data_IF_865696853215
#
_entry.id   IF_865696853215
#
_cell.length_a   1.000
_cell.length_b   1.000
_cell.length_c   1.000
_cell.angle_alpha   90.00
_cell.angle_beta   90.00
_cell.angle_gamma   90.00
#
_symmetry.space_group_name_H-M   'P 1'
#
loop_
_entity.id
_entity.type
_entity.pdbx_description
1 polymer ?
#
# COMPACT_ATOMS: atom_id res chain seq x y z
N UNK A 1 -51.03 -6.36 24.99
CA UNK A 1 -51.97 -5.46 24.02
C UNK A 1 -50.94 -5.27 22.75
N UNK A 2 -50.94 -6.54 21.62
CA UNK A 2 -51.06 -6.60 21.31
C UNK A 2 -51.27 -5.07 20.36
N UNK A 3 -51.11 -5.09 18.94
CA UNK A 3 -51.00 -6.19 17.83
C UNK A 3 -49.99 -6.12 16.49
N UNK A 4 -49.33 -7.10 16.43
CA UNK A 4 -49.11 -7.44 14.76
C UNK A 4 -50.54 -7.27 13.85
N UNK A 5 -50.93 -7.29 12.30
CA UNK A 5 -51.26 -7.85 11.76
C UNK A 5 -52.05 -6.40 10.34
N UNK A 6 -51.57 -6.53 9.13
CA UNK A 6 -51.83 -7.23 8.04
C UNK A 6 -51.52 -6.79 6.96
N UNK A 7 -51.32 -8.26 6.34
CA UNK A 7 -51.20 -8.53 5.24
C UNK A 7 -52.39 -9.27 4.40
N UNK A 8 -52.87 -9.01 3.06
CA UNK A 8 -53.91 -8.83 1.81
C UNK A 8 -54.87 -8.16 1.50
N UNK A 9 -55.72 -7.86 0.62
CA UNK A 9 -56.86 -7.58 -0.17
C UNK A 9 -55.97 -7.18 -1.65
N UNK A 10 -55.27 -7.94 -2.74
CA UNK A 10 -56.41 -8.45 -3.92
C UNK A 10 -57.00 -7.44 -4.92
N UNK A 11 -56.29 -7.27 -5.72
CA UNK A 11 -56.55 -7.70 -6.84
C UNK A 11 -57.48 -6.80 -7.95
N UNK A 12 -57.00 -6.30 -9.24
CA UNK A 12 -58.26 -6.41 -10.59
C UNK A 12 -58.02 -4.91 -10.87
N UNK A 13 -57.42 -4.44 -12.33
CA UNK A 13 -57.03 -4.56 -13.25
C UNK A 13 -57.41 -3.58 -14.17
N UNK A 14 -56.44 -3.29 -15.40
CA UNK A 14 -56.68 -3.25 -16.50
C UNK A 14 -55.65 -2.46 -17.64
N UNK A 15 -55.35 -4.00 -18.38
CA UNK A 15 -54.20 -3.60 -19.32
C UNK A 15 -54.65 -2.42 -20.43
N UNK A 16 -53.62 -1.76 -21.53
CA UNK A 16 -53.19 -1.79 -22.45
C UNK A 16 -52.09 -1.30 -23.33
N UNK A 17 -51.45 -2.04 -23.68
CA UNK A 17 -50.38 -1.60 -24.82
C UNK A 17 -49.96 -1.01 -25.59
N UNK A 18 -49.38 -0.07 -25.92
CA UNK A 18 -48.62 0.49 -27.36
C UNK A 18 -48.02 0.12 -27.87
N UNK A 19 -47.87 -0.06 -29.01
CA UNK A 19 -47.00 -0.62 -30.22
C UNK A 19 -46.24 -0.33 -30.76
N UNK A 20 -44.92 -1.07 -31.50
CA UNK A 20 -43.51 -1.41 -31.94
C UNK A 20 -43.68 0.09 -33.05
N UNK A 21 -42.76 0.32 -33.60
CA UNK A 21 -42.01 0.05 -34.73
C UNK A 21 -40.63 -0.71 -34.84
N UNK A 22 -41.14 -1.38 -36.05
CA UNK A 22 -39.55 -2.51 -36.38
C UNK A 22 -39.19 -1.09 -37.78
N UNK A 23 -37.62 -1.63 -37.99
CA UNK A 23 -37.16 -1.74 -39.42
C UNK A 23 -35.78 -1.37 -38.70
N UNK A 24 -34.86 -2.59 -39.56
CA UNK A 24 -34.41 -3.14 -40.03
C UNK A 24 -32.78 -4.45 -40.04
N UNK A 25 -32.73 -4.95 -39.92
CA UNK A 25 -31.35 -6.22 -40.20
C UNK A 25 -30.86 -6.17 -41.16
N UNK A 26 -29.65 -6.33 -41.60
CA UNK A 26 -29.10 -7.11 -42.80
C UNK A 26 -27.45 -7.25 -42.23
N UNK A 27 -27.01 -8.47 -42.12
CA UNK A 27 -25.78 -9.35 -42.13
C UNK A 27 -24.70 -9.39 -42.85
N UNK A 28 -23.89 -10.01 -43.25
CA UNK A 28 -22.59 -9.75 -43.96
C UNK A 28 -21.95 -10.00 -45.00
N UNK A 29 -20.69 -9.51 -44.96
CA UNK A 29 -20.23 -10.12 -46.45
C UNK A 29 -18.49 -9.62 -46.08
N UNK A 30 -17.92 -11.01 -45.87
CA UNK A 30 -16.33 -10.86 -46.22
C UNK A 30 -16.11 -10.83 -47.51
N UNK A 31 -14.60 -10.32 -47.69
CA UNK A 31 -13.36 -11.27 -48.25
C UNK A 31 -12.36 -10.54 -48.34
N UNK A 32 -11.06 -10.74 -48.66
CA UNK A 32 -9.89 -10.51 -49.40
C UNK A 32 -9.08 -9.46 -49.43
N UNK A 33 -7.84 -9.29 -49.19
CA UNK A 33 -6.34 -10.34 -49.71
C UNK A 33 -5.46 -9.37 -48.66
N UNK A 34 -4.24 -10.40 -48.50
CA UNK A 34 -3.11 -10.59 -48.42
C UNK A 34 -1.63 -10.28 -48.04
N UNK A 35 -1.27 -11.15 -47.34
CA UNK A 35 0.01 -11.37 -46.59
C UNK A 35 1.25 -10.67 -47.77
N UNK A 36 2.66 -10.73 -46.83
CA UNK A 36 3.27 -10.68 -45.76
C UNK A 36 4.44 -9.85 -45.68
N UNK A 37 5.28 -9.99 -44.05
CA UNK A 37 6.32 -9.83 -43.98
C UNK A 37 6.87 -10.14 -43.05
N UNK A 38 7.88 -11.01 -43.42
CA UNK A 38 9.05 -11.60 -42.67
C UNK A 38 9.66 -11.29 -42.17
N UNK A 39 10.39 -11.50 -40.64
CA UNK A 39 11.55 -11.61 -41.03
C UNK A 39 11.94 -12.59 -39.79
N UNK A 40 12.97 -13.39 -39.30
CA UNK A 40 13.28 -14.34 -38.28
C UNK A 40 14.42 -13.40 -37.88
N UNK A 41 14.56 -14.87 -36.73
CA UNK A 41 15.55 -14.81 -35.82
C UNK A 41 16.29 -13.71 -34.55
N UNK A 42 16.69 -13.85 -33.76
CA UNK A 42 17.39 -15.06 -33.00
C UNK A 42 17.14 -15.57 -31.40
N UNK A 43 17.21 -17.01 -31.14
CA UNK A 43 17.46 -17.39 -30.15
C UNK A 43 18.88 -16.87 -29.51
N UNK A 44 19.33 -16.39 -28.54
CA UNK A 44 20.33 -16.71 -27.69
C UNK A 44 20.34 -17.40 -26.55
N UNK A 45 20.42 -18.22 -25.48
CA UNK A 45 20.79 -19.21 -25.00
C UNK A 45 21.52 -18.44 -24.13
N UNK A 46 21.48 -18.50 -22.61
CA UNK A 46 22.31 -18.21 -21.31
C UNK A 46 23.07 -19.04 -20.91
N UNK A 47 24.35 -19.39 -21.16
CA UNK A 47 25.52 -20.07 -21.18
C UNK A 47 25.43 -19.63 -19.64
N UNK A 48 25.89 -20.50 -18.61
CA UNK A 48 25.89 -19.86 -17.10
C UNK A 48 27.64 -19.85 -17.10
N UNK A 49 28.04 -18.84 -16.43
CA UNK A 49 29.46 -18.96 -16.06
C UNK A 49 29.78 -18.40 -14.81
N UNK A 50 29.82 -19.59 -13.95
CA UNK A 50 30.50 -19.43 -12.07
C UNK A 50 31.73 -19.33 -12.50
N UNK A 51 32.50 -18.28 -11.48
CA UNK A 51 33.66 -17.98 -11.45
C UNK A 51 33.60 -16.84 -10.16
N UNK A 52 33.72 -17.79 -9.11
CA UNK A 52 34.38 -18.60 -8.44
C UNK A 52 35.74 -17.39 -8.09
N UNK A 53 35.59 -16.91 -6.68
CA UNK A 53 36.82 -16.45 -5.69
C UNK A 53 37.92 -15.71 -6.34
N UNK A 54 38.00 -14.41 -5.78
CA UNK A 54 39.09 -13.57 -5.73
C UNK A 54 38.54 -12.52 -4.47
N UNK A 55 39.57 -12.93 -3.53
CA UNK A 55 39.87 -12.26 -2.07
C UNK A 55 40.65 -11.33 -2.38
N UNK A 56 41.03 -10.00 -1.46
CA UNK A 56 41.77 -8.93 -1.48
C UNK A 56 43.13 -8.96 -0.94
N UNK A 57 43.95 -8.43 -1.82
CA UNK A 57 45.18 -8.14 -1.74
C UNK A 57 45.46 -7.05 -0.58
N UNK A 58 45.74 -7.26 0.47
CA UNK A 58 46.22 -6.00 1.40
C UNK A 58 47.87 -5.56 1.41
N UNK A 59 47.48 -4.32 1.57
CA UNK A 59 49.19 -3.61 2.07
C UNK A 59 49.44 -2.39 1.85
N UNK A 60 49.08 -1.52 2.75
CA UNK A 60 50.25 -0.72 3.56
C UNK A 60 49.57 0.37 4.66
N UNK A 61 50.64 0.46 5.33
CA UNK A 61 51.09 0.77 6.72
C UNK A 61 50.97 2.30 6.39
N UNK A 62 49.70 3.01 7.64
CA UNK A 62 50.66 3.79 8.63
C UNK A 62 50.14 4.60 9.47
N UNK A 63 50.58 4.36 11.29
CA UNK A 63 50.82 5.40 11.37
C UNK A 63 49.55 5.39 12.85
N UNK A 64 49.87 4.88 13.71
CA UNK A 64 49.35 5.15 15.45
C UNK A 64 49.81 7.06 15.54
N UNK A 65 48.79 7.35 15.84
CA UNK A 65 49.07 8.50 17.03
C UNK A 65 48.06 8.06 18.51
N UNK A 66 48.47 8.23 19.18
CA UNK A 66 48.56 7.86 20.57
C UNK A 66 48.07 9.63 20.99
N UNK A 67 46.86 9.86 21.26
CA UNK A 67 46.58 10.43 22.61
C UNK A 67 45.75 10.43 23.62
N UNK A 68 46.14 10.59 24.64
CA UNK A 68 45.48 10.37 25.92
C UNK A 68 44.22 10.99 26.81
N UNK A 69 43.31 10.85 26.90
CA UNK A 69 42.11 11.34 27.59
C UNK A 69 41.85 12.50 27.41
N UNK A 70 40.93 12.74 28.00
CA UNK A 70 40.04 13.90 28.69
C UNK A 70 38.68 13.13 29.22
N UNK A 71 38.21 12.94 30.02
CA UNK A 71 37.27 12.60 31.12
C UNK A 71 35.89 13.48 30.55
N UNK A 72 34.80 13.42 29.68
CA UNK A 72 33.59 13.76 29.44
C UNK A 72 32.56 12.94 29.38
N UNK A 73 31.55 12.94 30.24
CA UNK A 73 30.76 12.00 30.52
C UNK A 73 30.29 10.90 28.60
N UNK A 74 30.28 9.95 28.69
CA UNK A 74 29.37 9.42 27.65
C UNK A 74 28.19 9.38 28.02
N UNK A 75 27.15 10.52 27.33
CA UNK A 75 25.85 10.13 27.32
C UNK A 75 26.10 8.93 26.23
N UNK A 76 25.66 7.85 26.14
CA UNK A 76 25.26 6.71 25.36
C UNK A 76 23.80 7.54 25.07
N UNK A 77 23.53 8.65 23.75
CA UNK A 77 22.56 8.38 22.73
C UNK A 77 22.30 6.88 22.37
N UNK A 78 21.91 6.20 22.82
CA UNK A 78 21.62 4.93 21.32
C UNK A 78 21.32 5.76 20.46
N UNK A 79 21.88 6.17 19.17
CA UNK A 79 21.07 6.78 18.21
C UNK A 79 20.28 5.25 17.84
N UNK A 80 18.97 6.03 17.48
CA UNK A 80 17.76 5.16 16.90
C UNK A 80 18.26 4.55 15.73
N UNK A 81 18.45 3.27 16.00
CA UNK A 81 18.81 2.51 14.61
C UNK A 81 17.51 2.99 13.45
N UNK A 82 18.09 2.80 12.35
CA UNK A 82 16.67 3.08 11.10
C UNK A 82 16.12 2.00 10.82
N UNK A 83 15.11 1.56 11.01
CA UNK A 83 14.11 0.70 10.50
C UNK A 83 14.37 0.36 9.29
N UNK A 84 14.13 -1.21 8.72
CA UNK A 84 14.04 -1.48 7.49
C UNK A 84 12.28 -1.56 7.06
N UNK A 85 12.19 -0.90 6.05
CA UNK A 85 10.77 -1.10 5.52
C UNK A 85 10.54 -1.44 4.44
N UNK A 86 9.57 -2.05 3.99
CA UNK A 86 8.97 -2.96 3.26
C UNK A 86 7.72 -1.80 2.65
N UNK A 87 7.75 -1.57 1.32
CA UNK A 87 6.31 -1.06 0.72
C UNK A 87 5.50 -2.07 -0.60
N UNK A 88 4.40 -2.09 0.01
CA UNK A 88 3.33 -2.58 -1.31
C UNK A 88 2.73 -1.99 -2.21
N UNK A 89 2.71 -1.95 -3.10
CA UNK A 89 1.64 -1.38 -4.06
C UNK A 89 1.26 -1.73 -5.50
N UNK A 90 0.20 -1.25 -5.79
CA UNK A 90 -0.60 -1.44 -7.05
C UNK A 90 -0.31 -0.74 -8.17
N UNK A 91 0.02 0.67 -8.35
CA UNK A 91 -0.66 1.71 -9.25
C UNK A 91 0.38 2.56 -8.89
N UNK A 92 0.27 4.00 -9.28
CA UNK A 92 1.37 4.71 -9.45
C UNK A 92 1.93 5.14 -8.27
N UNK A 93 2.33 5.21 -6.78
CA UNK A 93 2.83 4.78 -5.97
C UNK A 93 3.31 6.17 -5.32
N UNK A 94 2.38 7.19 -5.22
CA UNK A 94 2.39 8.27 -4.82
C UNK A 94 2.50 8.47 -3.00
N UNK A 95 1.96 8.30 -2.44
CA UNK A 95 2.36 7.48 -0.88
C UNK A 95 3.45 7.19 -0.66
N UNK A 96 4.00 6.32 -1.31
CA UNK A 96 5.01 5.69 -1.10
C UNK A 96 6.12 6.71 -1.52
N UNK A 97 6.42 7.08 -2.01
CA UNK A 97 6.97 8.48 -2.77
C UNK A 97 7.11 9.65 -1.83
N UNK A 98 6.14 10.09 -1.08
CA UNK A 98 5.94 10.84 -0.34
C UNK A 98 6.56 10.10 1.01
N UNK A 99 6.86 9.70 1.32
CA UNK A 99 7.32 8.31 2.45
C UNK A 99 8.82 8.20 2.59
N UNK A 100 8.77 7.58 1.03
CA UNK A 100 10.23 8.00 0.59
C UNK A 100 11.34 8.97 0.57
N UNK A 101 10.66 10.30 0.11
CA UNK A 101 10.99 11.45 0.43
C UNK A 101 11.04 11.73 1.91
N UNK A 102 10.18 11.37 2.95
CA UNK A 102 10.71 11.78 4.33
C UNK A 102 12.21 10.70 4.67
N UNK A 103 12.13 10.11 4.13
CA UNK A 103 13.25 8.73 4.82
C UNK A 103 14.83 9.72 4.23
N UNK A 104 14.38 10.38 2.59
CA UNK A 104 15.78 10.46 2.42
C UNK A 104 16.17 12.53 2.80
N UNK A 105 14.84 12.32 3.53
CA UNK A 105 15.00 14.23 4.06
C UNK A 105 15.43 14.19 5.76
N UNK A 106 15.43 12.82 6.02
CA UNK A 106 15.43 12.34 7.58
C UNK A 106 14.47 12.85 8.48
N UNK A 107 13.02 12.83 8.31
CA UNK A 107 11.81 13.19 9.21
C UNK A 107 11.81 11.83 8.96
N UNK A 108 11.84 10.68 8.50
CA UNK A 108 11.17 9.60 8.86
C UNK A 108 12.68 8.68 9.29
N UNK A 109 12.87 8.28 10.34
CA UNK A 109 14.48 6.95 10.52
C UNK A 109 14.16 5.48 9.82
N UNK A 110 13.43 5.43 8.93
CA UNK A 110 13.30 4.24 7.82
C UNK A 110 14.42 4.25 7.16
N UNK A 111 14.40 3.13 6.37
CA UNK A 111 14.94 2.67 4.84
C UNK A 111 14.09 2.06 4.13
N UNK A 112 13.77 2.03 2.96
CA UNK A 112 12.96 1.24 1.88
C UNK A 112 13.58 0.67 1.42
N UNK A 113 14.16 -0.98 1.92
CA UNK A 113 14.64 -2.14 0.94
C UNK A 113 14.46 -2.91 0.23
N UNK A 114 12.76 -2.88 -0.32
CA UNK A 114 12.31 -3.97 -1.17
C UNK A 114 10.62 -3.11 -1.29
N UNK A 115 10.08 -3.10 -2.28
CA UNK A 115 9.06 -2.91 -2.97
C UNK A 115 8.61 -4.05 -2.99
N UNK A 116 7.36 -4.27 -2.92
CA UNK A 116 6.06 -5.83 -3.24
C UNK A 116 5.49 -4.79 -4.24
N UNK A 117 4.79 -5.68 -5.36
CA UNK A 117 4.07 -5.38 -5.95
C UNK A 117 3.41 -6.44 -7.07
N UNK A 118 2.43 -6.18 -7.13
CA UNK A 118 1.24 -7.05 -7.96
C UNK A 118 0.92 -6.91 -9.26
N UNK A 119 2.25 -5.84 -9.71
CA UNK A 119 1.43 -5.56 -10.93
C UNK A 119 3.44 -4.96 -11.62
N UNK A 120 3.90 -5.35 -12.43
CA UNK A 120 6.07 -5.34 -12.63
C UNK A 120 6.26 -3.76 -13.46
N UNK A 121 4.96 -3.27 -13.97
CA UNK A 121 5.48 -1.83 -14.75
C UNK A 121 4.64 -0.93 -14.14
N UNK A 122 4.23 -0.90 -12.74
CA UNK A 122 3.14 -0.10 -12.02
C UNK A 122 4.30 0.82 -11.47
N UNK A 123 3.63 2.23 -11.82
CA UNK A 123 4.74 3.85 -11.00
C UNK A 123 5.38 3.67 -10.29
N UNK A 124 4.92 2.79 -9.25
CA UNK A 124 5.36 2.62 -8.15
C UNK A 124 7.10 1.69 -8.03
N UNK A 125 6.60 0.58 -8.57
CA UNK A 125 7.50 -0.13 -9.24
C UNK A 125 9.06 0.64 -9.74
N UNK A 126 8.53 1.25 -10.86
CA UNK A 126 9.33 2.14 -11.95
C UNK A 126 10.18 3.43 -10.94
N UNK A 127 9.29 3.48 -9.79
CA UNK A 127 10.23 4.75 -9.09
C UNK A 127 11.22 3.92 -8.16
N UNK A 128 10.59 2.68 -7.79
CA UNK A 128 11.71 1.39 -6.76
C UNK A 128 13.22 1.50 -8.07
N UNK A 129 12.51 1.03 -8.69
CA UNK A 129 13.84 0.82 -9.50
C UNK A 129 14.64 1.91 -10.03
N UNK A 130 14.37 3.06 -10.17
CA UNK A 130 14.76 4.50 -10.30
C UNK A 130 15.99 4.90 -9.31
N UNK A 131 15.40 4.09 -7.90
CA UNK A 131 16.18 4.56 -6.87
C UNK A 131 16.89 3.42 -5.98
N UNK A 132 17.02 2.48 -6.69
CA UNK A 132 17.81 1.29 -6.50
C UNK A 132 17.18 0.50 -5.60
N UNK A 133 16.00 0.44 -5.41
CA UNK A 133 15.11 -0.27 -4.40
C UNK A 133 14.59 -1.41 -5.05
N UNK A 134 15.34 -2.53 -4.52
CA UNK A 134 14.85 -4.22 -5.32
C UNK A 134 12.93 -4.26 -5.33
N UNK A 135 12.61 -4.83 -6.49
CA UNK A 135 11.07 -5.07 -6.37
C UNK A 135 11.22 -6.61 -6.69
N UNK A 136 9.94 -6.86 -6.03
CA UNK A 136 9.20 -8.40 -5.96
C UNK A 136 7.80 -8.38 -6.25
N UNK A 137 7.76 -9.39 -7.01
CA UNK A 137 6.18 -9.82 -8.09
C UNK A 137 5.25 -10.73 -6.57
N UNK A 138 4.52 -10.07 -6.41
CA UNK A 138 3.59 -10.79 -5.86
C UNK A 138 1.97 -10.37 -5.24
N UNK A 139 0.80 -11.27 -5.78
CA UNK A 139 1.33 -12.73 -5.47
C UNK A 139 1.36 -13.79 -6.64
N UNK A 140 2.01 -14.69 -7.17
CA UNK A 140 2.16 -15.31 -8.11
C UNK A 140 0.81 -15.40 -9.02
N UNK A 141 0.08 -15.10 -9.85
CA UNK A 141 -1.17 -14.98 -10.98
C UNK A 141 -1.09 -16.21 -11.65
N UNK A 142 -2.22 -16.52 -12.03
CA UNK A 142 -2.78 -17.52 -13.30
C UNK A 142 -2.18 -16.93 -14.53
N UNK A 143 -1.10 -17.30 -15.42
CA UNK A 143 -0.62 -16.97 -16.65
C UNK A 143 0.65 -15.80 -16.54
N UNK A 144 1.19 -15.63 -14.97
CA UNK A 144 2.30 -15.27 -14.19
C UNK A 144 3.07 -15.70 -13.78
N UNK A 145 3.99 -17.05 -13.61
CA UNK A 145 4.74 -17.61 -12.43
C UNK A 145 5.71 -17.23 -11.80
N UNK A 146 6.20 -15.53 -12.64
CA UNK A 146 7.19 -14.68 -11.78
C UNK A 146 6.83 -14.00 -10.41
N UNK A 147 5.51 -14.25 -10.45
CA UNK A 147 4.93 -13.85 -8.99
C UNK A 147 5.52 -14.90 -7.74
N UNK A 148 5.63 -14.60 -6.65
CA UNK A 148 5.85 -15.51 -5.42
C UNK A 148 4.23 -16.10 -4.52
N UNK A 149 4.95 -17.32 -3.96
CA UNK A 149 3.77 -17.63 -3.18
C UNK A 149 3.87 -17.14 -1.58
N UNK A 150 2.50 -17.03 -1.20
CA UNK A 150 2.92 -16.01 0.06
C UNK A 150 4.01 -16.50 1.09
N UNK A 151 4.29 -17.99 1.56
CA UNK A 151 5.26 -18.89 2.33
C UNK A 151 6.78 -18.31 1.48
N UNK A 152 6.87 -18.07 0.25
CA UNK A 152 7.56 -17.82 -0.63
C UNK A 152 7.98 -16.03 -0.79
N UNK A 153 7.30 -15.13 -0.29
CA UNK A 153 7.02 -14.27 0.28
C UNK A 153 8.15 -13.53 1.67
N UNK A 154 7.09 -14.43 2.38
CA UNK A 154 7.88 -14.74 3.64
C UNK A 154 9.42 -14.67 3.78
N UNK A 155 9.57 -15.68 3.21
CA UNK A 155 11.06 -16.35 3.16
C UNK A 155 12.06 -15.17 2.75
N UNK A 156 11.56 -14.88 1.64
CA UNK A 156 12.16 -13.12 0.64
C UNK A 156 12.04 -12.01 1.48
N UNK A 157 11.32 -11.83 2.23
CA UNK A 157 11.13 -10.69 3.08
C UNK A 157 11.92 -10.76 4.45
N UNK A 158 12.17 -11.98 4.80
CA UNK A 158 13.07 -12.26 6.27
C UNK A 158 14.66 -12.01 5.91
N UNK A 159 15.06 -12.14 4.42
CA UNK A 159 16.48 -11.55 4.42
C UNK A 159 16.79 -10.20 5.01
N UNK A 160 15.65 -9.38 4.13
CA UNK A 160 15.79 -8.23 4.23
C UNK A 160 15.50 -7.70 5.67
N UNK A 161 15.30 -8.56 6.57
CA UNK A 161 14.88 -7.59 8.15
C UNK A 161 14.05 -6.93 8.17
N UNK A 162 12.88 -6.76 7.56
CA UNK A 162 11.44 -6.02 8.01
C UNK A 162 11.11 -5.72 8.91
N UNK A 163 11.31 -4.13 9.46
CA UNK A 163 10.78 -4.22 10.70
C UNK A 163 8.97 -3.48 10.65
N UNK A 164 8.41 -2.78 9.69
CA UNK A 164 7.66 -2.47 9.38
C UNK A 164 6.98 -2.86 7.52
N UNK A 165 6.46 -3.27 7.07
CA UNK A 165 5.31 -3.07 6.15
C UNK A 165 4.26 -2.25 5.45
N UNK A 166 4.50 -0.87 4.85
CA UNK A 166 3.33 -0.40 4.44
C UNK A 166 2.73 -0.51 3.47
N UNK A 167 1.37 -0.80 3.32
CA UNK A 167 0.13 -0.95 2.32
C UNK A 167 0.40 0.32 1.44
N UNK A 168 0.72 0.78 0.62
CA UNK A 168 0.96 2.01 -0.43
C UNK A 168 -0.31 1.97 -1.12
N UNK A 169 -1.51 1.54 -1.20
CA UNK A 169 -2.20 1.74 -2.57
C UNK A 169 -2.14 -0.18 -2.81
N UNK A 170 -2.06 -0.97 -2.09
CA UNK A 170 -1.61 -2.04 -2.62
C UNK A 170 -3.18 -2.75 -2.54
N UNK A 171 -3.52 -3.53 -3.78
CA UNK A 171 -5.18 -4.06 -4.34
C UNK A 171 -5.69 -5.57 -3.29
N UNK A 172 -4.38 -6.01 -3.32
CA UNK A 172 -4.19 -7.31 -2.87
C UNK A 172 -4.82 -7.81 -1.33
N UNK A 173 -5.97 -8.97 -1.02
CA UNK A 173 -5.51 -9.13 0.18
C UNK A 173 -4.57 -9.85 1.28
N UNK A 174 -4.18 -9.25 2.02
CA UNK A 174 -2.49 -10.00 2.58
C UNK A 174 -2.98 -10.88 3.33
N UNK A 175 -2.19 -11.96 2.66
CA UNK A 175 -2.08 -13.34 3.16
C UNK A 175 -2.22 -13.42 4.52
N UNK A 176 -2.86 -14.71 5.25
CA UNK A 176 -2.60 -14.64 7.06
C UNK A 176 -0.81 -15.08 7.23
N UNK A 177 -0.20 -15.82 6.25
CA UNK A 177 1.14 -15.81 6.36
C UNK A 177 2.04 -14.81 6.77
N UNK A 178 1.88 -13.79 6.22
CA UNK A 178 2.60 -12.35 6.16
C UNK A 178 1.85 -11.71 7.60
N UNK A 179 0.62 -11.34 7.87
CA UNK A 179 0.51 -11.36 9.40
C UNK A 179 0.92 -12.24 10.21
N UNK A 180 1.00 -13.31 10.34
CA UNK A 180 1.73 -14.10 11.63
C UNK A 180 3.08 -13.80 11.58
N UNK A 181 3.83 -13.67 10.13
CA UNK A 181 5.19 -13.31 10.21
C UNK A 181 5.77 -12.33 10.60
N UNK A 182 4.75 -10.93 10.45
CA UNK A 182 4.78 -9.87 10.95
C UNK A 182 3.41 -8.94 11.60
N UNK A 183 3.38 -9.40 13.07
CA UNK A 183 2.33 -9.10 14.16
C UNK A 183 2.76 -7.93 14.39
N UNK A 184 1.81 -6.96 14.40
CA UNK A 184 1.58 -5.41 14.50
C UNK A 184 2.92 -4.61 13.51
N UNK A 185 3.10 -5.44 12.58
CA UNK A 185 4.12 -4.72 11.82
C UNK A 185 3.59 -4.09 10.08
N UNK A 186 2.66 -3.96 9.78
CA UNK A 186 2.36 -3.95 8.52
C UNK A 186 1.05 -3.39 8.82
N UNK A 187 1.04 -1.71 7.97
CA UNK A 187 0.13 -0.54 8.36
C UNK A 187 -0.54 -0.68 6.66
N UNK A 188 -2.05 0.01 6.73
CA UNK A 188 -2.72 0.19 5.56
C UNK A 188 -3.39 1.67 5.98
N UNK A 189 -3.08 2.39 4.69
CA UNK A 189 -3.66 3.56 3.85
C UNK A 189 -4.71 3.42 3.39
N UNK A 190 -6.23 3.22 4.01
CA UNK A 190 -7.34 3.51 3.67
C UNK A 190 -8.06 4.97 3.17
N UNK A 191 -8.34 5.49 2.12
CA UNK A 191 -9.17 6.59 1.86
C UNK A 191 -10.51 7.49 2.21
N UNK A 192 -10.88 6.24 3.21
CA UNK A 192 -11.93 7.05 4.11
C UNK A 192 -12.08 7.05 5.40
N UNK A 193 -12.76 7.65 6.53
CA UNK A 193 -13.02 7.69 7.40
C UNK A 193 -13.28 6.13 7.97
N UNK A 194 -12.62 5.26 8.42
CA UNK A 194 -13.42 3.67 9.06
C UNK A 194 -13.93 3.98 10.26
N UNK A 195 -14.83 3.03 10.14
CA UNK A 195 -15.19 2.21 9.27
C UNK A 195 -16.37 2.20 8.22
N UNK A 196 -16.49 3.62 8.13
CA UNK A 196 -17.00 4.26 6.58
C UNK A 196 -16.49 3.76 5.50
N UNK A 197 -17.10 2.88 4.54
CA UNK A 197 -16.78 2.77 3.38
C UNK A 197 -15.25 2.33 3.20
N UNK A 198 -14.97 1.28 4.08
CA UNK A 198 -13.98 0.10 4.17
C UNK A 198 -14.34 -1.07 3.57
N UNK A 199 -13.47 -2.08 3.31
CA UNK A 199 -13.74 -3.53 3.30
C UNK A 199 -13.54 -3.78 1.40
N UNK A 200 -14.20 -5.14 1.67
CA UNK A 200 -14.21 -5.88 -0.28
C UNK A 200 -14.94 -4.68 -0.94
N UNK A 201 -14.09 -3.78 -2.19
CA UNK A 201 -14.67 -3.62 -3.48
C UNK A 201 -14.38 -1.76 -2.59
N UNK A 202 -13.88 -1.52 -1.90
CA UNK A 202 -13.65 -0.03 -1.29
C UNK A 202 -12.15 0.53 -1.82
N UNK A 203 -11.88 0.70 -3.15
CA UNK A 203 -10.60 0.77 -3.52
C UNK A 203 -10.23 1.95 -4.43
N UNK A 204 -9.10 2.61 -4.36
CA UNK A 204 -9.39 3.61 -5.70
C UNK A 204 -10.26 4.81 -5.61
N UNK A 205 -10.85 4.78 -7.05
CA UNK A 205 -11.78 5.98 -6.96
C UNK A 205 -13.55 5.23 -6.67
N UNK A 206 -13.03 4.13 -6.21
CA UNK A 206 -14.61 3.51 -5.54
C UNK A 206 -14.82 4.17 -3.84
N UNK A 207 -14.11 4.13 -3.50
CA UNK A 207 -14.17 4.96 -2.19
C UNK A 207 -15.13 6.31 -2.22
N UNK A 208 -13.82 7.26 -3.31
CA UNK A 208 -14.66 9.07 -3.29
C UNK A 208 -16.13 8.64 -3.81
N UNK A 209 -16.22 7.64 -5.05
CA UNK A 209 -17.72 7.75 -5.39
C UNK A 209 -18.78 7.67 -4.25
N UNK A 210 -18.57 6.69 -3.21
CA UNK A 210 -19.73 6.38 -2.46
C UNK A 210 -19.69 7.23 -0.93
N UNK A 211 -18.53 7.63 -0.75
CA UNK A 211 -18.43 8.66 -0.04
C UNK A 211 -19.48 10.16 -0.56
N UNK A 212 -19.39 10.36 -2.14
CA UNK A 212 -19.96 11.69 -2.63
C UNK A 212 -21.77 10.92 -2.36
N UNK A 213 -22.20 9.99 -3.22
CA UNK A 213 -23.09 9.08 -3.05
C UNK A 213 -24.12 9.09 -1.46
N UNK A 214 -22.94 9.37 -0.84
CA UNK A 214 -23.83 8.78 0.88
C UNK A 214 -24.13 10.48 1.11
N UNK A 215 -23.84 11.58 1.04
CA UNK A 215 -24.35 12.87 1.28
C UNK A 215 -22.97 12.93 2.49
N UNK A 216 -22.51 12.46 3.27
CA UNK A 216 -21.82 12.28 4.25
C UNK A 216 -20.82 14.08 4.16
N UNK A 217 -20.71 14.60 4.91
CA UNK A 217 -19.87 16.34 4.98
C UNK A 217 -18.54 15.94 5.36
N UNK A 218 -17.82 15.05 5.75
CA UNK A 218 -16.46 14.48 6.23
C UNK A 218 -15.88 13.07 5.34
N UNK A 219 -14.75 13.08 4.87
CA UNK A 219 -13.86 12.25 4.96
C UNK A 219 -12.59 12.01 4.77
N UNK A 220 -11.63 11.64 4.35
CA UNK A 220 -10.21 11.55 4.93
C UNK A 220 -9.65 10.39 4.72
N UNK A 221 -8.42 10.17 5.31
CA UNK A 221 -7.80 9.24 5.18
C UNK A 221 -7.90 8.13 6.80
N UNK A 222 -7.68 6.99 6.94
CA UNK A 222 -7.47 6.29 7.83
C UNK A 222 -6.32 5.29 7.44
N UNK A 223 -5.01 5.59 8.75
CA UNK A 223 -3.61 4.26 8.91
C UNK A 223 -4.29 3.78 9.76
N UNK A 224 -4.34 2.35 9.56
CA UNK A 224 -4.60 1.17 10.51
C UNK A 224 -3.59 -0.23 10.49
N UNK A 225 -3.50 -0.89 11.59
CA UNK A 225 -2.66 -1.97 11.50
C UNK A 225 -4.08 -3.08 10.56
N UNK A 226 -2.96 -4.50 9.54
CA UNK A 226 -3.46 -4.63 8.96
C UNK A 226 -3.90 -6.32 9.53
N UNK A 227 -4.92 -6.95 9.61
CA UNK A 227 -5.65 -8.32 9.81
C UNK A 227 -5.82 -8.74 8.95
N UNK A 228 -6.48 -10.14 8.66
CA UNK A 228 -6.70 -11.33 7.91
C UNK A 228 -8.11 -10.31 7.05
N UNK A 229 -8.47 -9.63 7.34
CA UNK A 229 -9.87 -8.73 6.54
C UNK A 229 -9.31 -7.40 6.31
N UNK A 230 -10.43 -7.06 5.13
CA UNK A 230 -9.65 -5.73 4.42
C UNK A 230 -10.62 -4.72 5.53
N UNK A 231 -9.53 -3.90 5.44
CA UNK A 231 -9.71 -2.43 6.81
C UNK A 231 -10.58 -2.66 7.74
N UNK A 232 -10.69 -3.77 8.63
CA UNK A 232 -10.83 -3.90 10.36
C UNK A 232 -9.80 -3.75 11.05
N UNK A 233 -8.45 -3.95 10.64
CA UNK A 233 -7.39 -3.77 12.02
C UNK A 233 -7.64 -2.67 11.85
N UNK A 234 -6.60 -2.87 13.96
CA UNK A 234 -6.55 -1.09 14.78
C UNK A 234 -6.10 0.20 14.15
N UNK A 235 -7.20 0.61 13.63
CA UNK A 235 -7.02 2.46 13.50
C UNK A 235 -6.21 2.88 14.64
N UNK A 236 -4.98 3.59 13.99
CA UNK A 236 -4.40 4.18 14.28
C UNK A 236 -3.96 5.62 14.63
N UNK A 237 -4.29 5.99 13.02
CA UNK A 237 -4.63 7.85 13.19
C UNK A 237 -5.75 7.92 11.61
N UNK A 238 -6.36 9.34 11.97
CA UNK A 238 -7.14 9.67 11.15
C UNK A 238 -7.04 10.81 10.79
N UNK A 239 -7.62 11.34 10.12
CA UNK A 239 -7.81 12.67 9.37
C UNK A 239 -8.93 13.31 8.99
N UNK A 240 -9.53 14.49 9.10
CA UNK A 240 -10.93 14.82 9.07
C UNK A 240 -10.84 15.88 7.86
N UNK A 241 -10.92 15.24 6.54
CA UNK A 241 -10.95 16.33 4.93
C UNK A 241 -12.66 16.53 4.88
N UNK A 242 -13.05 17.99 4.74
CA UNK A 242 -13.85 18.25 4.31
C UNK A 242 -14.71 18.19 3.12
N UNK A 243 -15.92 17.60 2.79
CA UNK A 243 -16.91 17.25 1.48
C UNK A 243 -17.86 18.12 0.72
N UNK A 244 -17.27 19.30 -0.23
CA UNK A 244 -17.77 19.73 -0.53
C UNK A 244 -18.91 19.93 -1.16
N UNK A 245 -20.09 20.87 -1.15
CA UNK A 245 -21.32 20.38 -2.07
C UNK A 245 -21.14 20.05 -3.46
N UNK A 246 -20.12 20.83 -4.33
CA UNK A 246 -20.34 20.45 -5.65
C UNK A 246 -18.80 19.16 -6.29
N UNK A 247 -18.47 18.93 -5.04
CA UNK A 247 -17.02 17.83 -5.13
C UNK A 247 -17.23 17.07 -6.52
N UNK A 248 -16.43 17.33 -7.39
CA UNK A 248 -16.44 15.79 -8.26
C UNK A 248 -15.30 14.98 -7.80
N UNK A 249 -15.52 13.40 -7.84
CA UNK A 249 -15.08 12.51 -7.43
C UNK A 249 -13.19 12.71 -7.32
N UNK A 250 -12.79 13.17 -8.16
CA UNK A 250 -11.38 13.96 -8.37
C UNK A 250 -10.79 14.47 -7.45
N UNK A 251 -11.46 15.77 -7.61
CA UNK A 251 -11.46 16.77 -6.44
C UNK A 251 -11.37 16.25 -5.37
N UNK A 252 -12.24 15.27 -4.50
CA UNK A 252 -12.26 15.03 -3.51
C UNK A 252 -11.49 14.24 -3.00
N UNK A 253 -10.58 13.04 -4.01
CA UNK A 253 -9.95 12.19 -3.85
C UNK A 253 -8.15 12.96 -4.02
N UNK A 254 -8.09 14.05 -4.58
CA UNK A 254 -6.86 14.86 -4.77
C UNK A 254 -6.70 15.73 -3.05
N UNK A 255 -7.69 15.92 -2.63
CA UNK A 255 -7.94 16.36 -1.26
C UNK A 255 -7.88 15.58 -0.03
N UNK A 256 -8.43 14.25 -0.46
CA UNK A 256 -8.04 13.53 1.06
C UNK A 256 -6.49 12.60 0.15
N UNK A 257 -5.94 12.43 -0.73
CA UNK A 257 -4.41 12.25 -1.18
C UNK A 257 -3.97 13.17 -0.37
N UNK A 258 -3.71 14.28 -0.73
CA UNK A 258 -2.99 15.32 0.18
C UNK A 258 -2.71 14.85 1.79
N UNK A 259 -4.00 14.87 1.98
CA UNK A 259 -3.92 14.46 3.42
C UNK A 259 -3.31 13.05 3.65
N UNK A 260 -3.10 11.86 3.06
CA UNK A 260 -2.59 10.83 2.92
C UNK A 260 -1.26 11.18 2.94
N UNK A 261 -0.61 11.70 2.11
CA UNK A 261 0.72 11.52 2.19
C UNK A 261 1.71 12.50 3.47
N UNK A 262 0.97 12.83 3.85
CA UNK A 262 1.10 13.32 5.18
C UNK A 262 1.00 13.13 6.25
N UNK A 263 0.42 12.39 6.58
CA UNK A 263 0.19 11.60 7.76
C UNK A 263 0.84 10.22 7.45
N UNK A 264 0.69 9.37 6.56
CA UNK A 264 1.80 8.30 6.06
C UNK A 264 2.97 9.04 6.38
N UNK A 265 3.46 9.53 6.46
CA UNK A 265 5.14 9.86 6.52
C UNK A 265 4.95 10.51 8.19
N UNK A 266 4.16 10.85 8.45
CA UNK A 266 4.03 11.23 10.08
C UNK A 266 4.48 9.73 11.21
N UNK A 267 3.11 8.94 10.56
CA UNK A 267 2.75 7.80 11.27
C UNK A 267 4.02 6.55 11.00
N UNK A 268 4.69 6.91 9.62
CA UNK A 268 5.71 6.20 9.28
C UNK A 268 7.06 6.91 10.70
N UNK A 269 7.05 7.82 10.69
CA UNK A 269 8.21 8.10 11.53
C UNK A 269 7.68 7.74 12.82
N UNK A 270 6.69 7.83 13.63
CA UNK A 270 6.08 7.01 14.59
C UNK A 270 6.18 5.71 15.11
N UNK A 271 6.57 4.76 13.83
CA UNK A 271 6.80 3.43 14.02
C UNK A 271 8.35 3.12 14.07
N UNK A 272 8.79 3.80 12.81
CA UNK A 272 10.25 4.19 13.21
C UNK A 272 10.90 4.24 14.01
N UNK A 273 10.50 5.34 15.53
CA UNK A 273 10.91 6.34 16.43
C UNK A 273 10.54 5.61 17.42
N UNK A 274 9.44 4.48 17.63
CA UNK A 274 9.15 3.27 18.29
C UNK A 274 7.80 3.69 19.52
N UNK A 275 7.22 5.18 18.82
CA UNK A 275 6.84 6.26 19.65
C UNK A 275 4.76 5.49 19.59
N UNK A 276 4.65 4.14 19.09
CA UNK A 276 3.38 3.70 18.96
C UNK A 276 2.91 2.53 20.16
N UNK A 277 2.35 3.05 21.45
CA UNK A 277 1.86 2.11 22.68
C UNK A 277 0.94 1.93 22.38
N UNK A 278 0.80 0.81 22.85
CA UNK A 278 -0.65 -0.11 23.05
C UNK A 278 -1.02 -0.36 24.13
N UNK A 279 -2.07 0.36 24.15
CA UNK A 279 -3.49 0.22 25.75
C UNK A 279 -3.68 -1.31 25.88
N UNK A 280 -3.82 -1.19 27.09
CA UNK A 280 -4.16 -2.54 27.43
C UNK A 280 -5.57 -3.25 27.22
N UNK A 281 -6.31 -2.39 26.54
CA UNK A 281 -7.63 -2.67 25.63
C UNK A 281 -7.31 -2.99 24.01
N UNK A 282 -5.96 -2.97 23.87
CA UNK A 282 -5.56 -3.52 22.33
C UNK A 282 -6.01 -1.83 21.24
N UNK A 283 -5.86 -1.05 21.76
CA UNK A 283 -6.32 0.39 21.02
C UNK A 283 -4.93 0.61 20.68
N UNK A 284 -4.56 1.24 19.64
CA UNK A 284 -3.14 1.74 19.69
C UNK A 284 -2.88 3.08 19.27
N UNK A 285 -1.99 3.90 20.18
CA UNK A 285 -1.91 5.24 20.30
C UNK A 285 -0.67 6.00 20.10
N UNK A 286 -0.57 7.44 19.34
CA UNK A 286 1.02 7.76 19.08
C UNK A 286 1.50 8.72 20.39
N UNK A 287 2.52 8.19 20.89
CA UNK A 287 3.20 9.56 21.66
C UNK A 287 3.64 10.73 20.58
N UNK A 288 3.36 11.90 21.66
CA UNK A 288 4.01 12.91 21.05
C UNK A 288 5.62 12.88 21.30
N UNK A 289 5.94 13.74 20.60
CA UNK A 289 7.58 14.10 20.01
C UNK A 289 7.48 15.04 21.61
N UNK A 290 6.82 16.01 21.19
CA UNK A 290 7.48 16.98 22.13
C UNK A 290 7.24 17.29 23.85
N UNK A 291 6.16 16.37 23.81
CA UNK A 291 5.22 15.55 25.56
C UNK A 291 4.90 14.27 25.10
N UNK A 292 5.90 13.89 26.19
CA UNK A 292 5.91 12.12 26.33
C UNK A 292 4.53 11.54 26.81
N UNK A 293 4.00 12.83 27.92
CA UNK A 293 2.63 12.35 28.34
C UNK A 293 1.65 12.63 27.73
N UNK A 294 1.33 13.07 26.19
CA UNK A 294 0.70 13.66 25.22
C UNK A 294 0.36 12.39 23.79
N UNK A 295 -0.73 12.25 23.61
CA UNK A 295 -0.70 10.96 22.36
C UNK A 295 -2.16 11.57 21.99
N UNK A 296 -1.81 11.09 20.49
CA UNK A 296 -2.50 11.56 19.14
C UNK A 296 -2.97 10.23 18.91
#
# INVERSE_FOLDING_TARGET
MAMEALFNAGSNSLFTPIQSHKVTTFLPFRTSDSLPFSSQSKSQSWISLKVRDLTPLVGSKKRALKCMSSDGGESLEKGVRRKNLAVFVSGGGSNFRAVHQATVSGDVHGNFVVLVTNKHDCGGANYAREKGIPVIIFPTMKGKPEGLSANDLVVALSKYKIDFILLAGYLKLIPSELIRAYPKSILNIHPSLLPAFGGKGYYGTKVHKAVIASGVRYSGPTIHFVDENYDTGRILAQRIVPVLANDTVEELAARVLRQEHKMYAEVAAAVCEERVIWREDGVPIIQSKANPNHYS
#
